data_IF_995193928289
#
_entry.id   IF_995193928289
#
_cell.length_a   1.000
_cell.length_b   1.000
_cell.length_c   1.000
_cell.angle_alpha   90.00
_cell.angle_beta   90.00
_cell.angle_gamma   90.00
#
_symmetry.space_group_name_H-M   'P 1'
#
loop_
_entity.id
_entity.type
_entity.pdbx_description
1 polymer ?
#
# COMPACT_ATOMS: atom_id res chain seq x y z
N UNK A 1 -13.26 24.35 -43.74
CA UNK A 1 -13.30 22.95 -42.87
C UNK A 1 -12.26 22.59 -41.74
N UNK A 2 -12.36 23.90 -40.14
CA UNK A 2 -11.01 23.79 -39.77
C UNK A 2 -11.63 22.95 -38.87
N UNK A 3 -10.66 21.73 -38.35
CA UNK A 3 -10.44 20.57 -37.33
C UNK A 3 -10.71 21.35 -36.06
N UNK A 4 -11.58 20.93 -35.36
CA UNK A 4 -11.59 21.67 -33.90
C UNK A 4 -10.84 20.38 -33.26
N UNK A 5 -9.50 20.63 -33.00
CA UNK A 5 -9.08 19.68 -31.82
C UNK A 5 -9.44 20.43 -30.50
N UNK A 6 -9.78 18.91 -29.50
CA UNK A 6 -10.19 19.29 -28.31
C UNK A 6 -9.22 19.59 -27.39
N UNK A 7 -9.34 20.83 -26.46
CA UNK A 7 -8.12 20.69 -25.56
C UNK A 7 -7.67 20.24 -24.56
N UNK A 8 -7.96 18.70 -24.84
CA UNK A 8 -7.58 17.07 -24.23
C UNK A 8 -6.71 16.44 -24.73
N UNK A 9 -6.18 17.03 -26.41
CA UNK A 9 -4.74 16.38 -26.96
C UNK A 9 -3.65 16.73 -26.91
N UNK A 10 -3.36 17.24 -25.77
CA UNK A 10 -1.88 18.52 -25.66
C UNK A 10 -1.12 17.55 -24.10
N UNK A 11 -1.85 15.88 -23.47
CA UNK A 11 -1.12 15.65 -22.59
C UNK A 11 -0.66 14.11 -22.91
N UNK A 12 -0.55 13.40 -24.24
CA UNK A 12 -0.55 12.49 -24.52
C UNK A 12 1.29 11.85 -24.67
N UNK A 13 1.84 13.31 -25.47
CA UNK A 13 3.28 13.17 -25.29
C UNK A 13 4.12 13.05 -24.05
N UNK A 14 4.12 12.85 -23.34
CA UNK A 14 4.65 12.51 -21.92
C UNK A 14 4.67 11.04 -21.67
N UNK A 15 3.71 9.89 -21.98
CA UNK A 15 3.77 8.91 -21.60
C UNK A 15 4.20 8.19 -22.87
N UNK A 16 5.05 8.33 -23.20
CA UNK A 16 5.69 7.35 -24.28
C UNK A 16 6.02 5.94 -24.21
N UNK A 17 6.03 5.05 -23.99
CA UNK A 17 6.27 3.27 -23.63
C UNK A 17 8.13 3.62 -24.60
N UNK A 18 8.94 3.41 -23.68
CA UNK A 18 10.21 3.43 -24.23
C UNK A 18 10.56 2.08 -25.53
N UNK A 19 11.10 2.40 -26.36
CA UNK A 19 11.08 1.19 -27.41
C UNK A 19 11.55 0.27 -26.94
N UNK A 20 12.67 0.07 -26.30
CA UNK A 20 13.15 -1.19 -25.65
C UNK A 20 12.11 -1.68 -24.99
N UNK A 21 11.00 -1.51 -24.03
CA UNK A 21 10.11 -1.67 -23.00
C UNK A 21 8.79 -2.69 -24.13
N UNK A 22 8.49 -1.29 -25.39
CA UNK A 22 7.59 -1.95 -26.64
C UNK A 22 8.11 -3.28 -27.00
N UNK A 23 9.38 -3.21 -27.68
CA UNK A 23 9.87 -4.06 -28.29
C UNK A 23 9.93 -5.85 -27.52
N UNK A 24 10.39 -5.57 -26.04
CA UNK A 24 10.07 -6.44 -25.03
C UNK A 24 8.45 -6.99 -25.05
N UNK A 25 7.38 -6.08 -25.28
CA UNK A 25 5.98 -7.00 -24.98
C UNK A 25 5.73 -7.02 -26.20
N UNK A 26 6.19 -6.24 -27.27
CA UNK A 26 5.97 -6.81 -28.90
C UNK A 26 6.32 -8.77 -28.94
N UNK A 27 7.25 -9.02 -28.39
CA UNK A 27 8.19 -10.13 -28.58
C UNK A 27 7.40 -11.15 -27.52
N UNK A 28 6.31 -10.63 -26.73
CA UNK A 28 5.34 -11.69 -25.96
C UNK A 28 6.00 -11.86 -24.77
N UNK A 29 6.24 -10.53 -23.91
CA UNK A 29 6.63 -10.54 -22.55
C UNK A 29 5.01 -10.18 -22.15
N UNK A 30 4.45 -11.48 -20.59
CA UNK A 30 3.83 -10.92 -20.21
C UNK A 30 3.85 -9.81 -19.65
N UNK A 31 2.79 -9.00 -19.12
CA UNK A 31 2.47 -7.58 -18.53
C UNK A 31 2.08 -7.70 -16.99
N UNK A 32 2.66 -7.61 -15.93
CA UNK A 32 2.61 -7.98 -14.56
C UNK A 32 2.43 -6.75 -13.92
N UNK A 33 0.94 -6.02 -13.84
CA UNK A 33 0.77 -4.75 -13.26
C UNK A 33 0.52 -5.02 -12.06
N UNK A 34 1.35 -4.23 -10.57
CA UNK A 34 1.23 -3.65 -9.49
C UNK A 34 0.31 -3.05 -9.26
N UNK A 35 -0.61 -3.62 -8.44
CA UNK A 35 -1.67 -2.76 -7.94
C UNK A 35 -2.28 -2.90 -6.24
N UNK A 36 -2.54 -1.89 -5.56
CA UNK A 36 -2.31 -1.61 -4.78
C UNK A 36 -3.91 -0.51 -4.35
N UNK A 37 -4.39 -0.21 -5.28
CA UNK A 37 -5.90 0.60 -4.95
C UNK A 37 -5.33 2.15 -4.98
N UNK A 38 -4.48 2.45 -5.06
CA UNK A 38 -3.73 3.59 -4.59
C UNK A 38 -3.93 4.81 -6.12
N UNK A 39 -4.36 5.95 -6.44
CA UNK A 39 -4.27 6.74 -7.22
C UNK A 39 -3.30 6.10 -8.68
N UNK A 40 -1.71 6.32 -8.04
CA UNK A 40 -0.53 5.87 -9.06
C UNK A 40 -1.02 4.07 -9.55
N UNK A 41 -1.80 3.26 -8.60
CA UNK A 41 -1.47 2.14 -9.53
C UNK A 41 -2.51 2.18 -10.67
N UNK A 42 -3.63 2.80 -9.85
CA UNK A 42 -5.24 2.92 -11.03
C UNK A 42 -4.76 3.30 -12.28
N UNK A 43 -3.87 4.95 -11.82
CA UNK A 43 -4.04 5.22 -13.45
C UNK A 43 -2.67 4.48 -14.26
N UNK A 44 -1.93 3.72 -13.52
CA UNK A 44 -0.93 2.66 -14.24
C UNK A 44 -1.95 1.81 -14.99
N UNK A 45 -2.52 1.44 -14.06
CA UNK A 45 -3.35 0.05 -15.04
C UNK A 45 -4.49 0.56 -15.90
N UNK A 46 -4.64 1.40 -15.61
CA UNK A 46 -5.83 2.39 -16.99
C UNK A 46 -5.21 2.82 -18.13
N UNK A 47 -3.48 3.37 -18.18
CA UNK A 47 -3.23 3.70 -19.03
C UNK A 47 -2.54 2.64 -19.79
N UNK A 48 -2.10 1.10 -18.85
CA UNK A 48 -1.23 -0.19 -19.82
C UNK A 48 -2.44 -0.68 -20.40
N UNK A 49 -3.82 -0.99 -19.64
CA UNK A 49 -4.66 -1.94 -20.58
C UNK A 49 -5.24 -1.01 -21.74
N UNK A 50 -5.33 0.19 -21.67
CA UNK A 50 -5.30 0.66 -23.03
C UNK A 50 -4.19 0.56 -24.09
N UNK A 51 -2.96 0.55 -24.14
CA UNK A 51 -2.00 0.37 -24.43
C UNK A 51 -1.34 -0.82 -24.99
N UNK A 52 -1.80 -1.81 -23.86
CA UNK A 52 -1.89 -3.44 -24.37
C UNK A 52 -2.65 -3.60 -25.51
N UNK A 53 -4.14 -3.11 -25.48
CA UNK A 53 -4.84 -3.09 -26.55
C UNK A 53 -4.36 -2.65 -27.67
N UNK A 54 -4.12 -0.99 -28.03
CA UNK A 54 -3.14 -0.53 -29.12
C UNK A 54 -2.80 -1.38 -29.50
N UNK A 55 -1.64 -1.54 -28.69
CA UNK A 55 -0.64 -1.81 -29.56
C UNK A 55 -0.61 -3.48 -30.03
N UNK A 56 -1.87 -4.53 -29.45
CA UNK A 56 -1.94 -5.73 -29.55
C UNK A 56 -0.51 -6.40 -29.26
N UNK A 57 -0.24 -5.77 -27.93
CA UNK A 57 1.00 -7.06 -27.50
C UNK A 57 0.51 -8.64 -26.72
N UNK A 58 1.00 -8.85 -27.39
CA UNK A 58 0.57 -10.87 -27.82
C UNK A 58 1.10 -11.71 -25.81
N UNK A 59 1.57 -11.33 -24.76
CA UNK A 59 1.61 -11.33 -23.47
C UNK A 59 0.41 -11.12 -22.96
N UNK A 60 0.34 -12.27 -21.90
CA UNK A 60 -1.29 -11.80 -20.89
C UNK A 60 -1.19 -10.47 -19.99
N UNK A 61 -1.87 -10.21 -20.12
CA UNK A 61 -2.05 -8.53 -19.12
C UNK A 61 -2.51 -9.10 -17.93
N UNK A 62 -2.09 -9.06 -16.63
CA UNK A 62 -2.89 -8.87 -15.22
C UNK A 62 -2.06 -8.02 -13.93
N UNK A 63 -3.56 -7.94 -13.42
CA UNK A 63 -3.41 -7.23 -12.16
C UNK A 63 -2.86 -7.96 -10.88
N UNK A 64 -1.96 -7.26 -10.12
CA UNK A 64 -1.21 -8.06 -8.74
C UNK A 64 -1.50 -7.20 -7.52
N UNK A 65 -2.17 -8.13 -7.11
CA UNK A 65 -2.73 -7.36 -5.53
C UNK A 65 -2.41 -8.69 -4.29
N UNK A 66 -1.34 -7.73 -3.18
CA UNK A 66 -0.62 -7.91 -2.32
C UNK A 66 -1.59 -7.86 -1.13
N UNK A 67 -2.77 -8.40 -0.71
CA UNK A 67 -4.02 -8.11 0.20
C UNK A 67 -3.39 -8.53 1.70
N UNK A 68 -3.40 -7.35 2.34
CA UNK A 68 -2.47 -7.25 3.72
C UNK A 68 -3.92 -7.01 4.62
N UNK A 69 -4.56 -7.18 4.16
CA UNK A 69 -5.91 -8.00 5.37
C UNK A 69 -6.19 -6.53 6.07
N UNK A 70 -6.61 -6.82 7.59
CA UNK A 70 -6.84 -5.96 8.60
C UNK A 70 -6.01 -4.41 8.29
N UNK A 71 -4.84 -4.49 8.14
CA UNK A 71 -4.16 -3.04 7.89
C UNK A 71 -4.50 -2.28 6.77
N UNK A 72 -5.21 -2.84 5.74
CA UNK A 72 -5.82 -2.11 4.39
C UNK A 72 -6.68 -1.31 5.01
N UNK A 73 -7.20 -0.52 4.05
CA UNK A 73 -8.38 0.53 3.82
C UNK A 73 -9.78 -0.51 3.58
N UNK A 74 -10.41 -0.09 4.35
CA UNK A 74 -11.50 -1.29 4.23
C UNK A 74 -12.13 -0.39 2.80
N UNK A 75 -12.64 -1.34 1.68
CA UNK A 75 -12.70 -1.46 0.18
C UNK A 75 -11.83 -1.31 -0.71
N UNK A 76 -10.93 -1.56 -0.49
CA UNK A 76 -9.47 -1.70 -0.96
C UNK A 76 -9.83 -2.72 -2.52
N UNK A 77 -9.74 -3.81 -2.23
CA UNK A 77 -10.29 -4.95 -2.48
C UNK A 77 -11.31 -5.32 -3.43
N UNK A 78 -12.00 -4.86 -3.08
CA UNK A 78 -13.55 -4.17 -3.88
C UNK A 78 -13.46 -2.88 -4.77
N UNK A 79 -12.68 -1.87 -4.60
CA UNK A 79 -12.21 -1.12 -5.15
C UNK A 79 -11.41 -1.82 -6.48
N UNK A 80 -10.80 -2.48 -6.39
CA UNK A 80 -9.62 -3.08 -7.23
C UNK A 80 -10.15 -4.25 -7.83
N UNK A 81 -11.39 -5.06 -7.71
CA UNK A 81 -12.06 -5.93 -8.48
C UNK A 81 -12.80 -4.86 -9.72
N UNK A 82 -13.34 -4.04 -9.13
CA UNK A 82 -14.43 -2.92 -9.97
C UNK A 82 -13.56 -2.49 -10.94
N UNK A 83 -12.65 -1.75 -10.76
CA UNK A 83 -11.62 -1.66 -11.24
C UNK A 83 -10.67 -2.14 -12.30
N UNK A 84 -10.81 -3.65 -12.20
CA UNK A 84 -10.20 -4.64 -13.14
C UNK A 84 -11.59 -5.15 -13.84
N UNK A 85 -12.42 -5.33 -13.59
CA UNK A 85 -13.42 -5.27 -14.16
C UNK A 85 -13.87 -4.53 -15.07
N UNK A 86 -13.78 -3.12 -14.78
CA UNK A 86 -14.50 -2.50 -15.87
C UNK A 86 -13.05 -2.09 -17.35
N UNK A 87 -11.56 -2.26 -16.67
CA UNK A 87 -10.52 -2.57 -17.66
C UNK A 87 -10.47 -4.17 -18.46
N UNK A 88 -11.15 -5.11 -18.53
CA UNK A 88 -11.55 -6.35 -18.76
C UNK A 88 -9.84 -7.34 -18.31
N UNK A 89 -8.93 -6.83 -16.86
CA UNK A 89 -8.00 -7.23 -16.73
C UNK A 89 -8.48 -7.76 -15.45
N UNK A 90 -7.52 -9.84 -16.08
CA UNK A 90 -7.39 -10.04 -14.66
C UNK A 90 -7.01 -9.93 -13.51
N UNK A 91 -7.34 -10.05 -12.42
CA UNK A 91 -6.83 -9.67 -10.78
C UNK A 91 -6.58 -10.52 -10.13
N UNK A 92 -4.85 -10.67 -9.79
CA UNK A 92 -4.51 -12.29 -8.98
C UNK A 92 -4.09 -11.39 -7.68
N UNK A 93 -5.12 -11.80 -6.97
CA UNK A 93 -4.78 -11.18 -5.03
C UNK A 93 -4.08 -12.78 -4.50
N UNK A 94 -2.86 -11.98 -3.95
CA UNK A 94 -1.39 -12.57 -3.49
C UNK A 94 -1.49 -12.44 -1.75
N UNK A 95 -1.89 -13.24 -1.25
CA UNK A 95 -1.78 -13.04 0.36
C UNK A 95 0.11 -13.54 0.89
N UNK A 96 0.03 -12.71 1.69
CA UNK A 96 1.48 -12.97 2.44
C UNK A 96 1.24 -14.03 3.60
N UNK A 97 2.17 -14.99 3.75
CA UNK A 97 1.95 -16.09 4.89
C UNK A 97 1.56 -15.47 6.34
N UNK A 98 1.84 -14.61 6.70
CA UNK A 98 1.25 -14.24 7.85
C UNK A 98 0.66 -12.66 7.90
N UNK A 99 0.32 -12.11 8.71
CA UNK A 99 -0.29 -11.01 8.59
C UNK A 99 1.00 -10.09 8.45
N UNK A 100 0.83 -8.94 8.67
CA UNK A 100 1.64 -7.86 9.24
C UNK A 100 1.68 -7.63 10.93
N UNK A 101 0.67 -8.11 11.27
CA UNK A 101 0.47 -7.68 12.86
C UNK A 101 0.96 -9.00 13.29
N UNK A 102 0.84 -9.69 12.73
CA UNK A 102 1.25 -11.17 13.22
C UNK A 102 2.86 -11.34 13.11
N UNK A 103 3.50 -10.77 12.00
CA UNK A 103 5.04 -10.40 12.01
C UNK A 103 5.38 -9.41 12.52
N UNK A 104 4.97 -8.06 13.04
CA UNK A 104 5.18 -7.77 14.09
C UNK A 104 5.43 -8.43 15.57
N UNK A 105 4.40 -9.00 16.05
CA UNK A 105 4.16 -9.28 17.36
C UNK A 105 5.58 -10.71 17.53
N UNK A 106 5.44 -11.72 16.20
CA UNK A 106 6.58 -12.36 16.23
C UNK A 106 7.97 -11.93 16.12
N UNK A 107 8.17 -10.92 15.45
CA UNK A 107 9.78 -9.68 15.87
C UNK A 107 9.92 -9.50 17.56
N UNK A 108 8.66 -9.23 17.74
CA UNK A 108 8.69 -8.24 19.52
C UNK A 108 9.03 -9.85 20.19
N UNK A 109 8.47 -10.88 19.99
CA UNK A 109 8.61 -12.16 21.07
C UNK A 109 10.03 -12.88 20.57
N UNK A 110 10.99 -12.62 19.03
CA UNK A 110 12.00 -13.06 18.87
C UNK A 110 13.10 -11.77 19.20
N UNK A 111 12.98 -10.89 20.01
CA UNK A 111 13.81 -9.63 20.32
C UNK A 111 13.97 -9.74 22.20
N UNK A 112 12.44 -10.50 22.31
CA UNK A 112 12.91 -10.47 24.05
C UNK A 112 13.38 -11.77 24.12
N UNK A 113 12.95 -12.94 23.43
CA UNK A 113 13.13 -14.27 23.39
C UNK A 113 15.17 -14.19 23.63
N UNK A 114 15.82 -13.17 23.15
CA UNK A 114 17.11 -13.06 22.49
C UNK A 114 17.75 -11.78 23.58
N UNK A 115 16.73 -11.47 24.79
CA UNK A 115 16.90 -10.48 25.68
C UNK A 115 17.58 -8.91 24.93
N UNK A 116 17.08 -8.54 23.61
CA UNK A 116 17.43 -7.47 22.94
C UNK A 116 16.46 -6.54 23.09
N UNK A 117 16.56 -5.34 24.03
CA UNK A 117 15.78 -3.82 23.65
C UNK A 117 16.18 -3.39 22.85
N UNK A 118 15.08 -3.65 21.52
CA UNK A 118 14.82 -3.02 20.53
C UNK A 118 13.87 -2.80 19.77
N UNK A 119 13.39 -1.84 19.03
CA UNK A 119 12.29 -1.93 18.43
C UNK A 119 11.97 -2.86 17.13
N UNK A 120 10.78 -3.08 17.34
CA UNK A 120 10.09 -4.49 16.35
C UNK A 120 9.80 -3.92 15.18
N UNK A 121 8.89 -2.29 14.91
CA UNK A 121 8.33 -2.08 14.07
C UNK A 121 9.11 -1.72 12.79
N UNK A 122 8.72 -2.13 11.37
CA UNK A 122 9.05 -1.90 10.19
C UNK A 122 9.28 -0.24 10.26
N UNK A 123 10.49 0.04 9.25
CA UNK A 123 10.92 1.62 9.83
C UNK A 123 11.47 2.07 8.22
N UNK A 124 11.80 3.36 7.49
CA UNK A 124 12.43 3.77 6.49
C UNK A 124 13.72 2.73 6.41
N UNK A 125 14.72 2.70 6.75
CA UNK A 125 15.51 1.74 6.77
C UNK A 125 15.50 0.43 7.31
N UNK A 126 14.55 -0.22 7.64
CA UNK A 126 13.86 -1.17 7.93
C UNK A 126 12.64 -1.68 6.99
N UNK A 127 12.88 -2.15 6.20
CA UNK A 127 11.24 -1.95 5.10
C UNK A 127 10.87 -3.69 5.44
N UNK A 128 10.93 -4.17 6.49
CA UNK A 128 11.15 -5.55 6.08
C UNK A 128 9.41 -6.15 5.80
N UNK A 129 8.16 -5.09 6.26
CA UNK A 129 7.11 -4.94 5.74
C UNK A 129 6.94 -5.03 4.33
N UNK A 130 7.62 -4.29 3.85
CA UNK A 130 7.20 -4.24 2.12
C UNK A 130 8.12 -5.79 1.52
N UNK A 131 9.20 -6.41 1.76
CA UNK A 131 9.87 -7.60 1.53
C UNK A 131 8.73 -8.48 1.95
N UNK A 132 8.33 -8.66 3.26
CA UNK A 132 7.80 -9.72 3.17
C UNK A 132 6.35 -10.22 2.64
N UNK A 133 5.48 -8.52 3.03
CA UNK A 133 4.32 -8.91 2.41
C UNK A 133 3.76 -8.16 0.94
N UNK A 134 4.74 -7.94 0.08
CA UNK A 134 4.64 -7.77 -0.97
C UNK A 134 5.71 -7.94 -2.22
N UNK A 135 7.05 -7.68 -2.01
CA UNK A 135 7.73 -8.72 -2.77
C UNK A 135 8.02 -9.87 -2.87
N UNK A 136 7.83 -10.86 -1.72
CA UNK A 136 8.11 -12.15 -1.43
C UNK A 136 6.79 -12.58 -1.94
N UNK A 137 5.07 -12.51 -1.67
CA UNK A 137 4.17 -13.24 -2.52
C UNK A 137 4.21 -12.58 -3.87
N UNK A 138 4.60 -11.72 -4.30
CA UNK A 138 4.67 -11.04 -5.93
C UNK A 138 5.79 -11.93 -6.91
N UNK A 139 6.92 -11.84 -6.20
CA UNK A 139 7.79 -13.18 -6.51
C UNK A 139 8.24 -14.31 -6.54
N UNK A 140 6.88 -15.04 -5.88
CA UNK A 140 7.02 -16.11 -5.68
C UNK A 140 6.00 -16.81 -6.91
N UNK A 141 4.69 -15.49 -7.48
CA UNK A 141 3.84 -15.83 -8.28
C UNK A 141 4.08 -15.74 -9.40
N UNK A 142 5.27 -14.55 -9.42
CA UNK A 142 5.90 -14.07 -10.57
C UNK A 142 7.05 -15.32 -11.60
N UNK A 143 7.34 -15.85 -10.67
CA UNK A 143 7.99 -17.33 -11.18
C UNK A 143 7.79 -18.22 -11.46
N UNK A 144 6.07 -18.44 -12.06
CA UNK A 144 5.41 -19.11 -12.91
C UNK A 144 5.79 -18.69 -14.41
N UNK A 145 6.36 -17.34 -14.67
CA UNK A 145 5.95 -17.35 -16.10
C UNK A 145 7.75 -16.70 -16.03
N UNK A 146 8.18 -17.29 -17.60
CA UNK A 146 9.09 -17.48 -18.05
C UNK A 146 9.94 -16.05 -18.57
N UNK A 147 8.96 -15.71 -19.15
CA UNK A 147 9.25 -14.02 -19.79
C UNK A 147 8.13 -12.99 -19.20
N UNK A 148 8.71 -11.95 -18.30
CA UNK A 148 7.61 -11.18 -18.05
C UNK A 148 8.13 -9.99 -17.71
N UNK A 149 7.22 -8.23 -18.04
CA UNK A 149 7.46 -6.94 -17.88
C UNK A 149 6.75 -7.08 -15.84
N UNK A 150 7.16 -6.57 -14.88
CA UNK A 150 6.49 -6.23 -13.49
C UNK A 150 6.37 -4.69 -13.68
N UNK A 151 5.50 -4.27 -13.74
CA UNK A 151 5.02 -3.02 -13.94
C UNK A 151 4.69 -2.24 -12.57
N UNK A 152 5.39 -1.23 -12.33
CA UNK A 152 5.36 -1.01 -10.64
C UNK A 152 4.58 0.61 -10.72
N UNK A 153 4.10 1.18 -9.93
CA UNK A 153 3.35 2.31 -10.17
C UNK A 153 4.24 3.67 -9.15
N UNK A 154 5.60 3.98 -9.27
CA UNK A 154 6.53 5.20 -8.96
C UNK A 154 6.23 6.31 -9.69
N UNK A 155 6.59 7.14 -8.95
CA UNK A 155 6.56 8.66 -9.76
C UNK A 155 8.16 9.29 -9.23
N UNK A 156 9.04 9.92 -10.24
CA UNK A 156 10.23 10.85 -9.49
C UNK A 156 9.88 11.70 -8.89
N UNK A 157 8.26 12.36 -8.73
CA UNK A 157 8.31 13.20 -7.77
C UNK A 157 7.95 13.34 -6.90
N UNK A 158 7.60 11.85 -6.31
CA UNK A 158 7.22 11.91 -4.96
C UNK A 158 8.68 12.04 -3.89
N UNK A 159 9.84 12.10 -4.53
CA UNK A 159 11.20 11.99 -3.96
C UNK A 159 12.55 12.03 -4.44
N UNK A 160 13.10 12.64 -4.21
CA UNK A 160 14.73 12.40 -4.70
C UNK A 160 14.84 11.03 -4.34
N UNK A 161 14.78 10.08 -3.85
CA UNK A 161 15.14 8.33 -4.43
C UNK A 161 14.37 8.23 -4.80
N UNK A 162 13.06 7.98 -5.06
CA UNK A 162 12.45 7.63 -6.59
C UNK A 162 13.22 8.32 -7.74
N UNK A 163 13.74 9.77 -8.06
CA UNK A 163 13.94 9.88 -9.26
C UNK A 163 15.12 9.52 -9.61
N UNK A 164 15.75 8.63 -8.66
CA UNK A 164 16.93 8.26 -8.97
C UNK A 164 17.10 6.93 -9.65
N UNK A 165 15.82 6.04 -9.46
CA UNK A 165 15.62 4.83 -9.77
C UNK A 165 15.61 4.86 -11.49
N UNK A 166 15.96 4.01 -12.21
CA UNK A 166 16.01 3.78 -13.45
C UNK A 166 14.58 3.15 -13.94
N UNK A 167 13.72 3.56 -15.20
CA UNK A 167 12.73 3.31 -15.92
C UNK A 167 12.41 2.08 -15.64
N UNK A 168 13.46 0.99 -16.30
CA UNK A 168 13.29 -0.34 -16.18
C UNK A 168 14.54 -1.31 -15.69
N UNK A 169 14.41 -2.03 -15.43
CA UNK A 169 15.89 -2.90 -14.82
C UNK A 169 15.53 -4.26 -14.85
N UNK A 170 16.52 -5.27 -14.73
CA UNK A 170 16.36 -6.62 -14.36
C UNK A 170 16.02 -6.51 -13.30
N UNK A 171 14.26 -7.73 -12.96
CA UNK A 171 14.37 -8.22 -12.02
C UNK A 171 15.17 -9.07 -11.28
N UNK A 172 15.93 -8.83 -10.64
CA UNK A 172 16.94 -10.20 -10.18
C UNK A 172 16.30 -10.70 -9.22
N UNK A 173 15.06 -10.80 -8.52
CA UNK A 173 14.55 -11.97 -7.94
C UNK A 173 14.29 -12.94 -8.60
N UNK A 174 13.60 -12.90 -9.56
CA UNK A 174 13.09 -13.91 -10.87
C UNK A 174 13.90 -13.89 -11.83
N UNK A 175 14.62 -13.47 -12.46
CA UNK A 175 15.71 -13.72 -14.07
C UNK A 175 16.87 -14.59 -13.54
N UNK A 176 17.03 -15.64 -14.39
CA UNK A 176 17.71 -16.46 -13.97
C UNK A 176 19.45 -15.84 -13.78
N UNK A 177 20.15 -16.49 -13.33
CA UNK A 177 21.35 -16.27 -12.54
C UNK A 177 22.29 -15.46 -13.76
N UNK A 178 22.49 -15.75 -14.76
CA UNK A 178 23.16 -15.13 -15.90
C UNK A 178 22.83 -13.56 -16.45
N UNK A 179 21.17 -13.45 -16.32
CA UNK A 179 20.76 -11.92 -16.78
C UNK A 179 20.62 -11.16 -15.33
N UNK A 180 20.82 -11.85 -14.25
CA UNK A 180 21.05 -10.88 -12.88
C UNK A 180 21.64 -9.60 -13.08
N UNK A 181 21.14 -8.32 -12.81
CA UNK A 181 22.59 -6.98 -12.54
C UNK A 181 23.52 -6.99 -12.09
N UNK A 182 24.75 -6.77 -12.49
CA UNK A 182 25.76 -7.08 -11.63
C UNK A 182 25.71 -6.12 -10.43
N UNK A 183 26.68 -6.43 -9.07
CA UNK A 183 26.85 -5.40 -8.28
C UNK A 183 28.01 -3.89 -8.80
N UNK A 184 28.27 -4.16 -9.99
CA UNK A 184 28.84 -3.25 -10.45
C UNK A 184 28.17 -1.70 -10.66
N UNK A 185 27.04 -2.67 -11.65
CA UNK A 185 25.98 -1.48 -12.45
C UNK A 185 25.06 -0.92 -10.54
N UNK A 186 25.58 0.08 -10.45
CA UNK A 186 25.15 1.70 -9.58
C UNK A 186 24.00 2.13 -9.96
N UNK A 187 24.25 3.30 -11.38
CA UNK A 187 23.51 4.13 -11.54
C UNK A 187 22.48 3.52 -12.52
N UNK A 188 21.47 4.60 -12.37
CA UNK A 188 19.96 4.42 -13.28
C UNK A 188 20.32 3.68 -14.52
N UNK A 189 21.31 4.75 -15.68
CA UNK A 189 21.87 4.66 -16.67
C UNK A 189 22.23 3.00 -16.79
N UNK A 190 23.31 2.87 -16.26
CA UNK A 190 23.79 1.20 -16.00
C UNK A 190 23.03 0.02 -15.82
N UNK A 191 21.41 0.80 -15.10
CA UNK A 191 20.76 -0.68 -14.71
C UNK A 191 20.02 -0.84 -15.82
N UNK A 192 19.72 0.21 -16.89
CA UNK A 192 18.67 0.15 -18.03
C UNK A 192 19.76 -0.37 -19.41
N UNK A 193 20.96 -0.08 -19.28
CA UNK A 193 21.60 -0.54 -20.39
C UNK A 193 22.53 -2.42 -20.41
N UNK A 194 22.07 -2.33 -18.76
CA UNK A 194 22.54 -3.90 -18.77
C UNK A 194 21.45 -4.52 -18.93
N UNK A 195 20.03 -4.06 -18.31
CA UNK A 195 18.48 -4.61 -18.95
C UNK A 195 18.47 -5.19 -20.34
N UNK A 196 18.79 -4.05 -21.26
CA UNK A 196 19.16 -4.05 -22.84
C UNK A 196 20.27 -5.52 -22.86
N UNK A 197 21.21 -5.53 -22.78
CA UNK A 197 22.40 -6.61 -22.82
C UNK A 197 21.78 -7.53 -22.47
N UNK A 198 20.78 -7.96 -21.01
CA UNK A 198 21.01 -8.54 -20.45
C UNK A 198 19.66 -9.40 -21.09
N UNK A 199 19.01 -8.79 -22.46
CA UNK A 199 17.79 -9.39 -23.00
C UNK A 199 18.11 -9.71 -24.28
N UNK A 200 19.13 -9.41 -24.91
CA UNK A 200 19.93 -10.02 -26.08
C UNK A 200 20.55 -10.73 -25.52
N UNK A 201 21.34 -11.54 -24.50
CA UNK A 201 21.85 -12.46 -24.32
C UNK A 201 20.79 -13.75 -24.00
N UNK A 202 19.39 -13.22 -23.28
CA UNK A 202 18.56 -14.07 -23.10
C UNK A 202 18.43 -14.48 -24.80
N UNK A 203 18.12 -14.12 -25.79
CA UNK A 203 17.77 -14.14 -27.10
C UNK A 203 18.47 -15.02 -27.66
N UNK A 204 20.03 -14.92 -27.66
CA UNK A 204 21.14 -15.32 -28.21
C UNK A 204 21.12 -16.61 -27.65
N UNK A 205 20.79 -17.04 -26.51
CA UNK A 205 21.25 -18.18 -25.89
C UNK A 205 19.48 -18.84 -26.04
N UNK A 206 18.67 -18.66 -26.92
CA UNK A 206 17.56 -19.65 -27.40
C UNK A 206 16.85 -19.23 -26.16
N UNK A 207 16.50 -17.85 -25.29
CA UNK A 207 15.57 -17.74 -24.46
C UNK A 207 15.86 -19.10 -23.27
N UNK A 208 16.78 -18.82 -23.17
CA UNK A 208 17.06 -20.08 -21.92
C UNK A 208 16.73 -19.54 -20.26
N UNK A 209 16.17 -20.15 -19.45
CA UNK A 209 15.39 -19.49 -18.38
C UNK A 209 14.71 -18.96 -18.12
N UNK A 210 14.81 -17.94 -17.07
CA UNK A 210 13.52 -16.72 -16.72
C UNK A 210 14.43 -15.43 -17.39
N UNK A 211 13.62 -14.64 -18.10
CA UNK A 211 13.75 -13.27 -18.30
C UNK A 211 12.55 -12.43 -17.66
N UNK A 212 13.13 -11.61 -16.88
CA UNK A 212 12.05 -10.80 -16.22
C UNK A 212 12.58 -9.05 -15.78
N UNK A 213 11.91 -8.15 -15.87
CA UNK A 213 11.99 -6.85 -16.19
C UNK A 213 11.00 -6.10 -14.78
N UNK A 214 11.54 -5.03 -13.98
CA UNK A 214 10.93 -4.53 -12.96
C UNK A 214 10.79 -2.74 -14.35
N UNK A 215 9.21 -2.26 -14.66
CA UNK A 215 9.34 -1.64 -15.16
C UNK A 215 8.28 -0.29 -14.38
N UNK A 216 8.65 0.91 -14.77
CA UNK A 216 8.17 2.38 -13.87
C UNK A 216 7.36 3.03 -14.78
N UNK A 217 6.54 2.76 -15.70
CA UNK A 217 5.78 3.42 -16.56
C UNK A 217 5.59 4.79 -16.74
N UNK A 218 4.93 4.85 -15.10
CA UNK A 218 4.47 6.53 -14.88
C UNK A 218 5.93 6.92 -14.32
N UNK A 219 6.91 7.25 -14.54
CA UNK A 219 8.00 7.81 -13.61
C UNK A 219 8.28 9.01 -13.71
N UNK A 220 8.05 9.64 -15.22
CA UNK A 220 7.63 10.78 -14.88
C UNK A 220 6.60 12.08 -15.03
N UNK A 221 5.38 10.89 -14.47
CA UNK A 221 4.06 12.04 -14.39
C UNK A 221 3.92 12.59 -13.49
N UNK A 222 3.33 13.97 -13.89
CA UNK A 222 3.23 14.35 -12.30
C UNK A 222 1.89 13.89 -11.70
N UNK A 223 1.21 14.49 -10.59
CA UNK A 223 -0.06 14.25 -9.81
C UNK A 223 -1.03 14.68 -10.69
N UNK A 224 -0.91 15.54 -11.41
CA UNK A 224 -1.75 16.04 -12.08
C UNK A 224 -2.43 14.75 -13.60
N UNK A 225 -1.08 14.80 -14.13
CA UNK A 225 -1.07 13.29 -14.72
C UNK A 225 -2.29 11.70 -14.94
N UNK A 226 -1.74 11.65 -13.15
CA UNK A 226 -2.33 10.68 -12.43
C UNK A 226 -3.85 10.51 -11.88
N UNK A 227 -4.46 12.13 -11.87
CA UNK A 227 -6.02 12.20 -11.44
C UNK A 227 -6.67 12.51 -13.00
N UNK A 228 -6.22 12.74 -13.93
CA UNK A 228 -6.05 13.32 -15.20
C UNK A 228 -6.64 11.84 -15.80
N UNK A 229 -5.53 10.77 -16.03
CA UNK A 229 -5.68 9.26 -16.07
C UNK A 229 -6.66 8.92 -15.53
N UNK A 230 -7.16 8.90 -14.30
CA UNK A 230 -7.86 8.37 -13.41
C UNK A 230 -9.79 8.73 -13.72
N UNK A 231 -9.45 9.85 -14.27
CA UNK A 231 -10.97 10.70 -14.94
C UNK A 231 -11.32 11.55 -13.90
N UNK A 232 -10.25 12.41 -13.21
CA UNK A 232 -10.74 13.16 -11.77
C UNK A 232 -9.84 14.56 -12.43
N UNK A 233 -9.61 15.38 -11.16
CA UNK A 233 -8.71 16.59 -11.13
C UNK A 233 -8.26 16.39 -9.86
N UNK A 234 -7.13 17.35 -9.82
CA UNK A 234 -7.14 17.90 -8.43
C UNK A 234 -7.51 18.73 -7.63
N UNK A 235 -8.51 19.84 -8.31
CA UNK A 235 -9.60 20.81 -8.16
C UNK A 235 -10.94 19.39 -7.76
N UNK A 236 -10.93 18.78 -8.44
CA UNK A 236 -12.18 17.53 -8.31
C UNK A 236 -11.95 16.91 -6.77
N UNK A 237 -10.94 16.37 -6.32
CA UNK A 237 -10.43 15.62 -5.21
C UNK A 237 -10.36 16.87 -3.60
N UNK A 238 -9.74 17.62 -4.30
CA UNK A 238 -9.53 19.11 -3.23
C UNK A 238 -11.34 19.46 -2.96
N UNK A 239 -11.98 19.59 -4.20
CA UNK A 239 -13.67 20.20 -3.49
C UNK A 239 -14.18 18.79 -2.91
N UNK A 240 -14.32 17.47 -3.15
CA UNK A 240 -14.70 16.46 -2.40
C UNK A 240 -14.05 15.99 -1.20
N UNK A 241 -13.55 16.41 -0.98
CA UNK A 241 -12.54 16.81 0.50
C UNK A 241 -13.07 17.55 1.29
N UNK A 242 -13.55 18.93 1.04
CA UNK A 242 -14.24 19.94 1.49
C UNK A 242 -15.80 19.20 2.04
N UNK A 243 -16.20 18.65 0.56
CA UNK A 243 -17.69 18.16 1.21
C UNK A 243 -17.93 17.09 2.03
N UNK A 244 -16.78 16.03 2.43
CA UNK A 244 -16.29 15.30 3.39
C UNK A 244 -16.33 15.78 4.78
N UNK A 245 -15.26 16.98 4.93
CA UNK A 245 -15.83 17.81 5.75
C UNK A 245 -16.52 18.60 6.23
N UNK A 246 -17.11 18.64 5.83
CA UNK A 246 -18.96 19.31 6.00
C UNK A 246 -19.33 18.55 5.98
N UNK A 247 -19.56 17.16 6.31
CA UNK A 247 -20.69 16.02 6.24
C UNK A 247 -21.58 15.31 5.69
N UNK A 248 -20.92 16.00 4.03
CA UNK A 248 -21.54 15.35 2.93
C UNK A 248 -20.80 14.91 2.23
N UNK A 249 -20.59 13.55 3.06
CA UNK A 249 -20.22 12.34 2.49
C UNK A 249 -20.51 11.49 1.08
N UNK A 250 -22.10 11.39 0.82
CA UNK A 250 -22.76 10.74 -0.18
C UNK A 250 -22.16 11.40 -1.73
N UNK A 251 -22.79 12.60 -1.26
CA UNK A 251 -21.91 13.75 -2.38
C UNK A 251 -20.46 13.72 -2.53
N UNK A 252 -19.83 13.62 -1.76
CA UNK A 252 -17.96 13.83 -1.92
C UNK A 252 -17.99 12.58 -2.41
N UNK A 253 -18.35 10.99 -2.41
CA UNK A 253 -17.93 9.42 -2.67
C UNK A 253 -18.63 9.40 -3.60
N UNK A 254 -20.02 10.14 -4.34
CA UNK A 254 -20.59 10.14 -5.35
C UNK A 254 -19.56 9.87 -6.86
N UNK A 255 -19.90 8.72 -7.56
CA UNK A 255 -18.67 8.16 -8.74
C UNK A 255 -17.45 9.13 -8.61
N UNK A 256 -17.25 8.82 -7.71
CA UNK A 256 -15.29 9.11 -7.64
C UNK A 256 -14.59 7.79 -7.94
N UNK A 257 -14.03 8.11 -8.99
CA UNK A 257 -13.33 6.82 -9.73
C UNK A 257 -12.10 6.32 -9.25
N UNK A 258 -11.71 7.12 -8.00
CA UNK A 258 -10.42 6.28 -7.43
C UNK A 258 -10.94 6.21 -5.52
N UNK A 259 -10.55 5.32 -4.83
CA UNK A 259 -10.77 4.81 -3.48
C UNK A 259 -11.09 5.93 -2.75
N UNK A 260 -12.09 6.00 -1.76
CA UNK A 260 -12.84 7.10 -0.76
C UNK A 260 -11.94 7.47 -0.13
N UNK A 261 -10.80 6.69 0.77
CA UNK A 261 -9.77 7.49 1.18
C UNK A 261 -9.37 8.58 0.62
N UNK A 262 -8.95 9.28 -0.79
CA UNK A 262 -8.73 10.13 -0.90
C UNK A 262 -9.85 11.25 -0.16
N UNK A 263 -11.01 11.13 -0.42
CA UNK A 263 -11.85 11.64 -0.45
C UNK A 263 -11.97 12.56 0.95
N UNK A 264 -11.73 11.13 1.86
CA UNK A 264 -11.66 11.63 3.36
C UNK A 264 -10.26 12.26 3.88
N UNK A 265 -9.20 12.81 2.97
CA UNK A 265 -8.43 13.72 3.26
C UNK A 265 -7.31 12.84 2.95
N UNK A 266 -7.10 11.61 2.71
CA UNK A 266 -5.39 10.71 2.38
C UNK A 266 -4.88 11.59 1.37
N UNK A 267 -3.76 11.80 1.52
CA UNK A 267 -2.71 12.14 0.19
C UNK A 267 -2.36 10.93 -0.60
N UNK A 268 -1.95 9.74 0.00
CA UNK A 268 -1.25 8.45 0.05
C UNK A 268 -2.49 7.48 0.16
N UNK A 269 -2.95 6.22 -0.53
CA UNK A 269 -2.92 5.23 -0.02
C UNK A 269 -1.68 4.21 -0.16
N UNK A 270 -1.18 3.88 1.51
CA UNK A 270 -0.50 2.47 1.66
C UNK A 270 -1.47 1.98 2.81
N UNK A 271 -1.05 1.06 3.84
CA UNK A 271 -1.94 0.67 4.46
C UNK A 271 -2.58 1.74 5.27
N UNK A 272 -3.48 1.53 6.10
CA UNK A 272 -4.50 2.43 6.97
C UNK A 272 -3.94 3.03 8.04
N UNK A 273 -2.96 2.34 8.62
CA UNK A 273 -1.98 2.42 9.96
C UNK A 273 -0.41 2.31 9.11
N UNK A 274 0.24 2.85 8.18
CA UNK A 274 1.46 2.79 7.64
C UNK A 274 2.97 3.68 8.51
N UNK A 275 3.48 2.85 9.27
CA UNK A 275 4.96 3.19 9.53
C UNK A 275 5.49 4.48 8.78
N UNK A 276 5.45 4.60 7.52
CA UNK A 276 5.96 5.58 6.56
C UNK A 276 5.09 6.52 6.48
N UNK A 277 3.40 6.48 7.00
CA UNK A 277 2.18 7.71 6.56
C UNK A 277 3.54 8.76 7.31
N UNK A 278 2.49 10.25 6.70
CA UNK A 278 2.67 11.21 7.76
C UNK A 278 1.56 11.37 8.46
N UNK A 279 1.84 11.93 9.59
CA UNK A 279 0.92 11.80 10.74
C UNK A 279 -0.74 12.46 10.35
N UNK A 280 -0.94 13.30 9.48
CA UNK A 280 -2.49 13.04 8.46
C UNK A 280 -3.08 12.08 8.49
N UNK A 281 -1.92 11.29 7.44
CA UNK A 281 -2.52 10.04 6.73
C UNK A 281 -2.80 9.03 8.05
N UNK A 282 -1.88 8.73 8.82
CA UNK A 282 -2.01 7.50 10.25
C UNK A 282 -3.51 8.18 11.20
N UNK A 283 -3.89 9.66 11.06
CA UNK A 283 -4.93 9.92 11.86
C UNK A 283 -6.07 9.87 11.45
N UNK A 284 -6.12 9.74 10.33
CA UNK A 284 -7.02 9.29 8.96
C UNK A 284 -7.25 8.03 9.06
N UNK A 285 -6.37 7.21 8.58
CA UNK A 285 -6.22 5.80 9.32
C UNK A 285 -7.00 5.13 10.26
N UNK A 286 -6.40 5.76 11.46
CA UNK A 286 -6.80 5.59 12.91
C UNK A 286 -8.40 5.52 13.10
N UNK A 287 -9.26 6.75 12.35
CA UNK A 287 -10.39 7.12 12.46
C UNK A 287 -11.29 6.25 11.80
N UNK A 288 -10.90 5.63 10.60
CA UNK A 288 -11.48 5.11 9.74
C UNK A 288 -10.90 3.55 10.30
N UNK A 289 -10.24 2.89 11.00
CA UNK A 289 -9.47 1.80 11.52
C UNK A 289 -9.40 1.80 12.78
N UNK A 290 -10.27 2.00 13.25
CA UNK A 290 -10.37 2.40 14.68
C UNK A 290 -9.55 1.05 16.13
N UNK A 291 -9.99 -0.19 15.40
CA UNK A 291 -9.72 -1.23 15.86
C UNK A 291 -8.08 -1.79 15.45
N UNK A 292 -7.72 -1.91 14.61
CA UNK A 292 -6.37 -2.21 14.13
C UNK A 292 -5.53 -0.76 14.63
N UNK A 293 -6.12 0.14 14.96
CA UNK A 293 -5.89 1.21 15.81
C UNK A 293 -5.08 0.77 17.00
N UNK A 294 -6.18 0.14 17.72
CA UNK A 294 -5.85 -0.02 19.16
C UNK A 294 -5.04 -1.32 19.34
N UNK A 295 -5.25 -2.01 18.63
CA UNK A 295 -4.41 -2.99 18.67
C UNK A 295 -2.89 -3.00 18.68
N UNK A 296 -2.54 -1.89 17.70
CA UNK A 296 -1.23 -1.31 17.53
C UNK A 296 -0.68 -0.42 18.58
N UNK A 297 -1.74 0.31 19.14
CA UNK A 297 -1.72 1.12 20.38
C UNK A 297 -1.01 0.33 21.75
N UNK A 298 -2.15 -0.61 22.05
CA UNK A 298 -1.29 -1.47 22.66
C UNK A 298 -0.09 -1.94 22.77
N UNK A 299 0.14 -2.87 21.44
CA UNK A 299 1.40 -3.32 21.23
C UNK A 299 2.52 -1.95 21.22
N UNK A 300 2.40 -0.97 21.20
CA UNK A 300 3.07 0.40 21.48
C UNK A 300 3.22 0.06 23.05
N UNK A 301 2.27 0.57 23.83
CA UNK A 301 2.08 0.41 25.31
C UNK A 301 2.79 -0.35 25.80
N UNK A 302 2.47 -1.92 25.82
CA UNK A 302 2.96 -2.79 26.20
C UNK A 302 4.46 -3.24 26.06
N UNK A 303 4.95 -3.07 25.04
CA UNK A 303 6.19 -2.72 24.50
C UNK A 303 7.13 -1.64 24.74
N UNK A 304 6.50 -0.53 25.13
CA UNK A 304 7.64 0.04 25.15
C UNK A 304 8.22 1.12 23.86
N UNK A 305 7.97 0.37 22.51
CA UNK A 305 8.45 0.98 21.70
C UNK A 305 7.36 1.38 20.91
N UNK A 306 7.70 2.94 20.44
CA UNK A 306 6.70 3.54 19.12
C UNK A 306 6.54 3.23 18.04
N UNK A 307 5.46 3.05 17.49
CA UNK A 307 5.66 2.85 15.71
C UNK A 307 5.87 3.53 14.58
N UNK A 308 6.14 4.58 14.96
CA UNK A 308 7.21 5.55 14.43
C UNK A 308 8.30 6.45 15.66
N UNK A 309 9.52 6.32 15.16
CA UNK A 309 10.49 6.65 15.86
C UNK A 309 10.26 8.21 16.33
N UNK A 310 9.63 8.22 17.89
CA UNK A 310 9.63 9.57 18.28
C UNK A 310 7.62 9.94 18.46
N UNK A 311 7.63 9.28 17.66
CA UNK A 311 5.69 9.43 17.33
C UNK A 311 5.05 8.35 17.98
N UNK A 312 3.95 8.31 18.94
CA UNK A 312 3.43 7.45 18.59
C UNK A 312 1.97 7.07 18.41
N UNK A 313 1.29 5.54 18.26
CA UNK A 313 -0.22 5.91 17.88
C UNK A 313 -0.88 6.27 18.62
N UNK A 314 -0.49 5.85 20.52
CA UNK A 314 -1.41 6.12 21.62
C UNK A 314 -1.63 7.53 21.74
N UNK A 315 -0.22 8.49 21.01
CA UNK A 315 -0.68 10.01 21.14
C UNK A 315 -1.30 10.60 20.27
N UNK A 316 -1.83 9.93 19.20
CA UNK A 316 -3.46 10.78 18.55
C UNK A 316 -4.30 11.49 18.55
N UNK A 317 -4.62 12.31 18.71
CA UNK A 317 -5.49 12.60 19.20
C UNK A 317 -6.50 12.45 18.39
N UNK A 318 -7.31 10.91 18.28
CA UNK A 318 -8.39 10.56 17.35
C UNK A 318 -9.60 11.47 18.00
N UNK A 319 -9.58 12.27 18.15
CA UNK A 319 -11.16 12.98 19.07
C UNK A 319 -11.42 13.22 20.42
N UNK A 320 -10.27 12.34 20.89
CA UNK A 320 -10.64 12.22 22.68
C UNK A 320 -9.27 11.88 23.09
N UNK A 321 -8.51 11.03 22.64
CA UNK A 321 -7.34 10.94 23.51
C UNK A 321 -5.86 11.18 23.30
N UNK A 322 -5.51 11.92 23.95
CA UNK A 322 -4.18 12.45 24.47
C UNK A 322 -3.41 12.03 25.69
N UNK A 323 -2.60 10.82 24.69
CA UNK A 323 -1.91 10.21 25.56
C UNK A 323 -0.51 10.42 25.64
N UNK A 324 -0.16 11.44 26.58
CA UNK A 324 1.18 11.52 26.77
C UNK A 324 2.22 10.03 27.10
N UNK A 325 3.24 10.23 26.87
CA UNK A 325 4.21 9.17 27.19
C UNK A 325 4.15 8.59 28.66
N UNK A 326 4.22 9.57 29.90
CA UNK A 326 3.17 9.79 31.28
C UNK A 326 1.92 8.84 31.38
N UNK A 327 0.88 9.35 30.49
CA UNK A 327 -0.56 8.81 30.76
C UNK A 327 -0.43 7.34 29.81
N UNK A 328 0.55 6.69 29.34
CA UNK A 328 0.78 5.38 28.30
C UNK A 328 1.51 4.69 29.40
N UNK A 329 2.00 4.84 30.50
CA UNK A 329 2.79 4.19 31.96
C UNK A 329 1.63 3.71 32.47
N UNK A 330 0.66 4.88 32.67
CA UNK A 330 -0.75 5.16 33.94
C UNK A 330 -1.30 4.01 33.48
N UNK A 331 -1.75 4.15 31.73
CA UNK A 331 -2.65 3.03 30.94
C UNK A 331 -2.12 1.55 30.99
N UNK A 332 -0.62 1.66 30.72
CA UNK A 332 -0.29 0.22 31.28
C UNK A 332 -0.31 -0.65 32.46
N UNK A 333 -0.45 -0.05 33.72
CA UNK A 333 -0.08 0.04 34.91
C UNK A 333 -2.36 -0.44 35.01
N UNK A 334 -2.66 0.48 34.59
CA UNK A 334 -3.91 0.24 35.14
C UNK A 334 -4.44 -1.21 33.87
N UNK A 335 -4.27 -1.56 33.12
CA UNK A 335 -4.05 -2.16 32.30
C UNK A 335 -3.93 -3.87 32.43
N UNK A 336 -2.75 -3.76 33.72
CA UNK A 336 -2.25 -4.81 34.20
C UNK A 336 -3.05 -4.90 35.77
N UNK A 337 -3.63 -3.90 36.32
CA UNK A 337 -4.06 -4.11 37.29
C UNK A 337 -5.71 -5.11 37.57
N UNK A 338 -6.34 -4.60 36.35
CA UNK A 338 -6.96 -4.75 35.82
C UNK A 338 -6.83 -6.58 35.17
N UNK A 339 -5.96 -6.99 35.20
CA UNK A 339 -5.48 -8.52 34.44
C UNK A 339 -6.11 -8.53 32.64
N UNK A 340 -6.49 -7.14 32.03
CA UNK A 340 -6.97 -7.01 30.53
C UNK A 340 -6.08 -7.29 30.07
N UNK A 341 -4.81 -7.29 29.90
CA UNK A 341 -3.51 -7.51 29.59
C UNK A 341 -3.38 -8.78 28.32
N UNK A 342 -3.79 -9.78 28.99
CA UNK A 342 -4.32 -11.01 28.19
C UNK A 342 -5.31 -11.52 27.70
N UNK A 343 -6.39 -10.66 27.14
CA UNK A 343 -7.57 -10.50 27.35
C UNK A 343 -8.09 -9.70 25.86
N UNK A 344 -8.93 -9.89 24.91
CA UNK A 344 -9.40 -9.13 23.78
C UNK A 344 -10.04 -7.98 24.36
N UNK A 345 -10.12 -8.00 25.81
CA UNK A 345 -10.88 -6.60 26.18
C UNK A 345 -10.57 -5.45 26.37
N UNK A 346 -8.84 -5.50 26.25
CA UNK A 346 -7.53 -4.20 26.43
C UNK A 346 -7.98 -3.02 24.69
N UNK A 347 -8.51 -3.78 23.60
CA UNK A 347 -8.17 -3.54 22.34
C UNK A 347 -9.87 -3.35 22.43
N UNK A 348 -10.84 -3.19 22.89
CA UNK A 348 -11.86 -2.77 22.89
C UNK A 348 -12.04 -1.93 23.80
N UNK A 349 -11.28 -1.27 25.55
CA UNK A 349 -11.30 -0.40 25.89
C UNK A 349 -10.12 0.62 25.03
N UNK A 350 -9.62 0.46 24.65
CA UNK A 350 -8.58 1.27 23.65
C UNK A 350 -9.71 2.13 22.68
N UNK A 351 -10.74 1.30 22.04
CA UNK A 351 -11.48 1.86 20.71
C UNK A 351 -12.12 1.98 21.19
N UNK A 352 -12.83 2.23 22.59
CA UNK A 352 -14.04 2.87 22.83
C UNK A 352 -13.59 4.47 23.34
N UNK A 353 -12.65 4.46 24.02
CA UNK A 353 -11.67 5.84 24.47
C UNK A 353 -11.29 6.34 22.86
N UNK A 354 -11.75 5.96 21.86
CA UNK A 354 -11.21 7.16 20.56
C UNK A 354 -12.59 7.42 19.88
N UNK A 355 -13.28 6.79 20.03
CA UNK A 355 -15.10 6.61 20.12
C UNK A 355 -15.66 8.06 20.96
N UNK A 356 -15.49 7.76 22.20
CA UNK A 356 -16.75 8.10 23.40
C UNK A 356 -15.32 9.51 23.93
N UNK A 357 -16.33 10.29 24.19
CA UNK A 357 -16.15 11.54 25.15
C UNK A 357 -15.20 11.07 26.48
N UNK A 358 -14.03 11.21 27.02
CA UNK A 358 -13.60 10.80 28.19
C UNK A 358 -14.62 10.66 29.78
N UNK A 359 -15.34 11.78 29.22
CA UNK A 359 -16.39 12.15 30.26
C UNK A 359 -17.30 11.18 30.53
N UNK A 360 -17.89 10.57 29.59
CA UNK A 360 -18.61 9.80 29.35
C UNK A 360 -17.99 8.06 30.24
N UNK A 361 -16.95 7.79 30.14
CA UNK A 361 -16.18 6.64 30.24
C UNK A 361 -16.07 6.64 32.06
N UNK A 362 -15.87 7.47 32.53
CA UNK A 362 -16.18 8.10 33.75
C UNK A 362 -17.42 7.20 34.45
N UNK A 363 -18.32 7.08 33.76
CA UNK A 363 -19.53 6.78 34.60
C UNK A 363 -19.65 4.79 33.87
N UNK A 364 -18.56 4.47 33.45
CA UNK A 364 -18.61 2.78 33.33
C UNK A 364 -17.69 2.27 34.11
N UNK A 365 -18.46 1.17 34.58
CA UNK A 365 -18.24 0.20 35.40
C UNK A 365 -17.30 -0.80 34.75
N UNK A 366 -16.17 -1.75 35.13
CA UNK A 366 -15.31 -2.77 34.95
C UNK A 366 -16.62 -3.97 34.11
N UNK A 367 -17.50 -3.71 35.04
CA UNK A 367 -18.48 -5.14 34.79
C UNK A 367 -19.34 -4.78 32.92
N UNK A 368 -19.86 -3.39 32.88
CA UNK A 368 -20.39 -2.86 31.62
C UNK A 368 -19.30 -2.86 30.02
N UNK A 369 -18.03 -2.59 30.96
CA UNK A 369 -17.05 -3.01 29.73
C UNK A 369 -16.65 -4.46 28.80
N UNK A 370 -16.93 -5.66 30.10
CA UNK A 370 -17.14 -6.54 30.22
C UNK A 370 -18.05 -7.06 29.69
N UNK A 371 -18.98 -6.84 29.54
CA UNK A 371 -20.29 -7.13 29.03
C UNK A 371 -20.44 -6.99 27.50
N UNK A 372 -19.89 -5.31 27.20
CA UNK A 372 -20.45 -5.01 25.97
C UNK A 372 -18.84 -5.64 25.03
N UNK A 373 -17.74 -6.26 25.73
CA UNK A 373 -16.80 -6.67 25.44
C UNK A 373 -17.21 -8.29 24.54
N UNK A 374 -17.80 -8.79 25.52
CA UNK A 374 -18.85 -10.14 25.39
C UNK A 374 -19.69 -10.16 24.35
N UNK A 375 -20.32 -9.03 24.24
CA UNK A 375 -21.55 -8.57 22.81
C UNK A 375 -20.87 -8.65 21.74
N UNK A 376 -19.93 -8.23 21.60
CA UNK A 376 -19.07 -7.57 20.30
C UNK A 376 -18.46 -8.93 19.86
N UNK A 377 -17.81 -9.25 20.67
CA UNK A 377 -17.20 -10.70 20.67
C UNK A 377 -18.15 -12.21 19.65
N UNK A 378 -20.02 -11.93 20.36
CA UNK A 378 -20.82 -12.58 20.19
C UNK A 378 -21.18 -12.18 18.11
N UNK A 379 -20.93 -11.14 17.90
CA UNK A 379 -20.82 -10.35 16.91
C UNK A 379 -20.43 -10.17 15.73
N UNK A 380 -19.03 -10.78 15.92
CA UNK A 380 -17.85 -10.95 15.10
C UNK A 380 -18.15 -12.17 14.31
N UNK A 381 -18.20 -11.95 12.86
CA UNK A 381 -18.29 -13.57 12.15
C UNK A 381 -17.58 -14.34 12.04
N UNK A 382 -17.43 -15.69 12.01
CA UNK A 382 -16.64 -16.38 12.44
C UNK A 382 -15.76 -16.43 11.15
N UNK A 383 -13.99 -16.30 11.49
CA UNK A 383 -13.12 -16.31 10.29
C UNK A 383 -13.43 -17.75 9.73
N UNK A 384 -13.98 -17.36 8.11
CA UNK A 384 -13.90 -18.37 6.95
C UNK A 384 -12.88 -18.33 6.59
#
# INVERSE_FOLDING_TARGET
MFKQYSLFDISCEQASVSNFIKTVLEEGADLAVSVSGGKDSDAMLRFLSTQHRENDWQGDLLALFCDLGRIEWLGVSDHLCRLCTELDVPLSKLYPTRSMIEEWQRRHETLLAKQQDKPFWSSASARYCTKHEKVQPSDKFLRQYDFVVCAIGLRAEESSARAKKPRYQVRNDIASVWYKTPVTCKSAEEKEVWAEQAYQQWLDSGRKGRFALTWHPIHHWSLKDVWQENGTSCGDVARRVRLYQAGDIERAIADFPCHWAYVSGNTRLSCSLCVLGSGHDILNGALHNPWTWAELALMEITSGWSFQQGHWLADLSVGVLEVSLAQQRTLKEVLQSLQLLESPAPVFVLALLLICPVEQLLFWTLESVQAIASLIQEMQPSPT
#
